data_IF_037310361391
#
_entry.id   IF_037310361391
#
_cell.length_a   1.000
_cell.length_b   1.000
_cell.length_c   1.000
_cell.angle_alpha   90.00
_cell.angle_beta   90.00
_cell.angle_gamma   90.00
#
_symmetry.space_group_name_H-M   'P 1'
#
loop_
_entity.id
_entity.type
_entity.pdbx_description
1 polymer ?
#
# COMPACT_ATOMS: atom_id res chain seq x y z
N UNK A 1 30.16 -15.97 -26.33
CA UNK A 1 29.14 -14.86 -25.71
C UNK A 1 29.26 -14.21 -24.69
N UNK A 2 29.13 -12.74 -25.20
CA UNK A 2 29.78 -11.71 -23.85
C UNK A 2 28.46 -11.92 -22.80
N UNK A 3 29.34 -11.86 -21.65
CA UNK A 3 28.53 -11.91 -20.41
C UNK A 3 28.37 -10.46 -20.04
N UNK A 4 26.76 -9.67 -19.36
CA UNK A 4 26.97 -8.32 -19.25
C UNK A 4 27.83 -8.72 -17.47
N UNK A 5 28.41 -7.57 -17.27
CA UNK A 5 28.62 -7.49 -16.20
C UNK A 5 27.88 -6.40 -15.31
N UNK A 6 26.64 -6.49 -15.20
CA UNK A 6 25.47 -5.52 -14.28
C UNK A 6 25.62 -5.46 -12.82
N UNK A 7 26.97 -5.68 -12.14
CA UNK A 7 27.05 -6.07 -10.63
C UNK A 7 27.39 -4.42 -9.80
N UNK A 8 26.71 -4.56 -8.86
CA UNK A 8 27.46 -3.40 -7.71
C UNK A 8 28.51 -3.11 -7.98
N UNK A 9 29.23 -2.20 -7.62
CA UNK A 9 30.66 -1.61 -6.95
C UNK A 9 31.53 -2.40 -5.86
N UNK A 10 30.62 -2.50 -5.08
CA UNK A 10 31.14 -4.24 -4.23
C UNK A 10 30.96 -5.00 -4.82
N UNK A 11 30.56 -5.72 -5.74
CA UNK A 11 31.04 -7.07 -5.94
C UNK A 11 31.60 -6.96 -7.10
N UNK A 12 31.97 -6.01 -7.75
CA UNK A 12 33.00 -5.87 -8.84
C UNK A 12 34.45 -5.88 -8.36
N UNK A 13 34.50 -5.32 -7.58
CA UNK A 13 36.35 -5.18 -6.55
C UNK A 13 36.38 -6.56 -5.79
N UNK A 14 34.96 -7.04 -5.29
CA UNK A 14 35.47 -8.73 -5.10
C UNK A 14 35.83 -9.43 -6.07
N UNK A 15 34.72 -9.74 -7.37
CA UNK A 15 35.33 -10.26 -8.24
C UNK A 15 36.81 -9.81 -9.18
N UNK A 16 36.95 -8.98 -8.84
CA UNK A 16 38.52 -8.49 -8.90
C UNK A 16 39.56 -8.77 -8.26
N UNK A 17 39.50 -8.99 -7.22
CA UNK A 17 40.36 -9.62 -6.20
C UNK A 17 40.36 -10.92 -6.60
N UNK A 18 39.49 -11.79 -6.46
CA UNK A 18 38.76 -13.01 -6.68
C UNK A 18 39.96 -13.76 -7.86
N UNK A 19 39.92 -12.79 -8.98
CA UNK A 19 40.45 -12.63 -10.24
C UNK A 19 42.06 -12.46 -10.05
N UNK A 20 42.53 -11.84 -9.21
CA UNK A 20 44.23 -11.13 -8.87
C UNK A 20 44.15 -10.42 -9.68
N UNK A 21 42.93 -9.72 -9.97
CA UNK A 21 43.50 -8.19 -10.83
C UNK A 21 44.12 -6.92 -9.62
N UNK A 22 44.68 -5.93 -9.80
CA UNK A 22 45.17 -4.83 -9.12
C UNK A 22 43.79 -3.61 -9.30
N UNK A 23 43.77 -3.57 -7.97
CA UNK A 23 42.47 -2.70 -8.09
C UNK A 23 43.12 -1.20 -7.82
N UNK A 24 42.47 -0.18 -8.64
CA UNK A 24 43.23 1.48 -8.45
C UNK A 24 42.50 2.12 -7.73
N UNK A 25 43.23 2.55 -6.03
CA UNK A 25 42.10 2.90 -5.32
C UNK A 25 41.30 4.11 -6.05
N UNK A 26 40.19 4.28 -5.30
CA UNK A 26 39.31 5.13 -6.06
C UNK A 26 38.01 4.84 -7.20
N UNK A 27 38.80 3.39 -8.23
CA UNK A 27 38.36 2.69 -9.42
C UNK A 27 36.54 3.18 -9.51
N UNK A 28 36.07 4.05 -10.22
CA UNK A 28 34.86 3.72 -10.91
C UNK A 28 33.84 2.38 -11.02
N UNK A 29 32.73 2.08 -11.31
CA UNK A 29 32.07 1.42 -11.79
C UNK A 29 32.50 0.84 -13.12
N UNK A 30 32.63 2.03 -13.96
CA UNK A 30 33.05 1.80 -15.80
C UNK A 30 34.43 1.30 -15.23
N UNK A 31 35.37 1.70 -14.81
CA UNK A 31 36.68 1.08 -14.74
C UNK A 31 36.83 -0.08 -14.44
N UNK A 32 36.51 -0.31 -13.91
CA UNK A 32 35.91 -1.92 -12.96
C UNK A 32 35.87 -2.86 -14.15
N UNK A 33 34.76 -2.87 -14.69
CA UNK A 33 34.01 -3.85 -15.57
C UNK A 33 35.12 -4.02 -16.68
N UNK A 34 35.69 -2.61 -16.78
CA UNK A 34 36.76 -2.73 -18.35
C UNK A 34 37.54 -3.53 -17.87
N UNK A 35 38.49 -2.99 -16.69
CA UNK A 35 39.55 -3.92 -16.23
C UNK A 35 39.21 -5.20 -16.36
N UNK A 36 37.87 -6.19 -15.50
CA UNK A 36 37.64 -7.02 -15.58
C UNK A 36 37.42 -7.89 -17.08
N UNK A 37 36.76 -7.50 -18.01
CA UNK A 37 36.27 -7.74 -19.49
C UNK A 37 37.57 -7.84 -20.33
N UNK A 38 38.64 -6.99 -19.74
CA UNK A 38 40.22 -6.91 -20.52
C UNK A 38 41.29 -7.81 -20.03
N UNK A 39 40.95 -8.75 -18.83
CA UNK A 39 41.58 -9.68 -18.61
C UNK A 39 41.62 -10.78 -19.20
N UNK A 40 42.69 -11.56 -19.15
CA UNK A 40 43.12 -13.08 -20.14
C UNK A 40 41.78 -13.96 -19.74
N UNK A 41 42.11 -13.96 -18.41
CA UNK A 41 40.94 -14.89 -17.14
C UNK A 41 39.34 -14.37 -17.85
N UNK A 42 38.76 -13.44 -18.03
CA UNK A 42 37.69 -12.97 -19.25
C UNK A 42 37.42 -13.51 -20.13
N UNK A 43 38.88 -13.68 -20.91
CA UNK A 43 38.52 -13.96 -22.17
C UNK A 43 38.60 -15.34 -22.95
N UNK A 44 39.38 -16.29 -21.79
CA UNK A 44 39.92 -17.41 -22.21
C UNK A 44 39.06 -18.21 -21.09
N UNK A 45 38.77 -17.70 -20.03
CA UNK A 45 37.74 -19.15 -19.36
C UNK A 45 36.37 -18.15 -18.71
N UNK A 46 35.24 -17.71 -19.48
CA UNK A 46 34.42 -17.41 -19.28
C UNK A 46 33.63 -18.04 -18.31
N UNK A 47 33.61 -19.42 -18.30
CA UNK A 47 32.48 -20.42 -17.66
C UNK A 47 33.02 -20.63 -15.66
N UNK A 48 34.23 -19.95 -15.69
CA UNK A 48 35.09 -19.68 -14.50
C UNK A 48 34.77 -18.53 -14.16
N UNK A 49 34.43 -17.71 -14.45
CA UNK A 49 34.31 -16.02 -14.43
C UNK A 49 32.75 -16.39 -13.80
N UNK A 50 31.94 -17.08 -14.35
CA UNK A 50 30.32 -17.08 -14.13
C UNK A 50 29.92 -18.39 -12.75
N UNK A 51 31.25 -18.99 -12.26
CA UNK A 51 31.09 -19.57 -11.40
C UNK A 51 31.67 -18.76 -10.21
N UNK A 52 32.38 -17.61 -10.31
CA UNK A 52 33.16 -17.25 -8.85
C UNK A 52 31.52 -16.00 -9.28
N UNK A 53 31.03 -15.21 -9.55
CA UNK A 53 29.87 -14.36 -9.78
C UNK A 53 28.56 -15.38 -8.88
N UNK A 54 28.44 -17.01 -9.30
CA UNK A 54 27.49 -17.02 -8.60
C UNK A 54 27.61 -17.68 -7.36
N UNK A 55 29.16 -17.87 -7.23
CA UNK A 55 29.59 -17.80 -5.46
C UNK A 55 29.72 -17.05 -4.39
N UNK A 56 29.96 -15.63 -5.46
CA UNK A 56 29.81 -14.51 -4.52
C UNK A 56 28.25 -13.88 -4.03
N UNK A 57 27.21 -13.98 -5.31
CA UNK A 57 26.10 -13.90 -5.19
C UNK A 57 24.78 -14.93 -4.10
N UNK A 58 25.41 -16.17 -4.10
CA UNK A 58 25.32 -17.06 -2.96
C UNK A 58 25.78 -16.62 -1.08
N UNK A 59 27.21 -16.32 -1.52
CA UNK A 59 27.69 -15.77 0.33
C UNK A 59 26.61 -14.50 0.66
N UNK A 60 26.62 -13.95 -0.53
CA UNK A 60 25.79 -12.29 0.15
C UNK A 60 24.37 -13.08 0.06
N UNK A 61 23.90 -13.77 -0.28
CA UNK A 61 22.03 -14.50 0.39
C UNK A 61 22.49 -14.67 1.35
N UNK A 62 23.39 -15.95 1.75
CA UNK A 62 23.50 -16.08 3.08
C UNK A 62 23.90 -14.65 4.64
N UNK A 63 24.75 -13.96 3.90
CA UNK A 63 24.65 -12.89 4.85
C UNK A 63 23.58 -12.00 4.92
N UNK A 64 22.75 -11.81 3.81
CA UNK A 64 21.27 -11.27 3.81
C UNK A 64 20.35 -12.33 4.99
N UNK A 65 20.45 -13.33 4.91
CA UNK A 65 19.36 -14.20 5.38
C UNK A 65 19.65 -14.25 6.75
N UNK A 66 21.00 -14.43 6.96
CA UNK A 66 21.41 -14.32 8.26
C UNK A 66 20.80 -12.90 9.24
N UNK A 67 21.32 -11.70 8.64
CA UNK A 67 20.73 -10.60 9.20
C UNK A 67 19.22 -10.39 9.39
N UNK A 68 18.88 -11.24 8.43
CA UNK A 68 17.26 -11.20 8.55
C UNK A 68 16.81 -11.84 9.77
N UNK A 69 17.44 -13.15 10.29
CA UNK A 69 17.48 -14.20 11.00
C UNK A 69 17.69 -13.24 12.11
N UNK A 70 18.82 -12.46 12.31
CA UNK A 70 19.15 -11.43 13.57
C UNK A 70 17.76 -10.05 13.71
N UNK A 71 17.01 -9.78 12.79
CA UNK A 71 16.37 -8.63 12.66
C UNK A 71 14.99 -8.98 13.89
N UNK A 72 14.81 -10.56 13.30
CA UNK A 72 13.53 -11.29 13.41
C UNK A 72 13.55 -12.17 15.16
N UNK A 73 14.76 -11.71 15.45
CA UNK A 73 15.33 -12.29 17.08
C UNK A 73 15.40 -10.94 17.67
N UNK A 74 15.68 -9.81 17.45
CA UNK A 74 15.48 -8.67 18.08
C UNK A 74 14.20 -8.13 18.34
N UNK A 75 13.05 -8.23 17.21
CA UNK A 75 11.74 -8.05 16.78
C UNK A 75 11.06 -8.69 17.88
N UNK A 76 11.24 -9.92 18.15
CA UNK A 76 10.58 -10.72 18.95
C UNK A 76 11.20 -10.61 20.34
N UNK A 77 12.24 -9.85 20.59
CA UNK A 77 12.92 -9.52 21.75
C UNK A 77 12.43 -8.55 22.33
N UNK A 78 11.93 -7.15 21.47
CA UNK A 78 11.16 -6.12 21.52
C UNK A 78 9.87 -6.07 22.23
N UNK A 79 9.29 -7.14 21.38
CA UNK A 79 7.63 -7.31 21.80
C UNK A 79 7.60 -8.22 23.19
N UNK A 80 8.23 -9.11 23.36
CA UNK A 80 8.65 -9.50 24.55
C UNK A 80 8.75 -8.86 26.39
N UNK A 81 9.83 -7.42 25.51
CA UNK A 81 10.07 -6.56 26.31
C UNK A 81 8.76 -5.48 26.49
N UNK A 82 8.10 -5.16 25.74
CA UNK A 82 6.56 -4.40 25.20
C UNK A 82 6.05 -5.48 26.47
N UNK A 83 5.35 -6.45 26.29
CA UNK A 83 4.35 -7.37 27.16
C UNK A 83 4.93 -7.34 28.56
N UNK A 84 6.36 -7.48 29.13
CA UNK A 84 6.66 -7.53 29.92
C UNK A 84 6.32 -6.29 30.92
N UNK A 85 6.09 -5.12 29.87
CA UNK A 85 5.89 -4.05 30.67
C UNK A 85 4.38 -3.61 30.88
N UNK A 86 3.65 -4.04 29.79
CA UNK A 86 2.28 -3.77 29.71
C UNK A 86 1.49 -5.12 31.08
N UNK A 87 2.71 -6.03 31.54
CA UNK A 87 2.25 -6.95 32.84
C UNK A 87 2.17 -6.16 33.88
N UNK A 88 3.91 -5.31 34.24
CA UNK A 88 4.16 -4.87 35.21
C UNK A 88 3.29 -3.50 35.35
N UNK A 89 2.11 -2.82 33.74
CA UNK A 89 1.05 -2.10 34.44
C UNK A 89 0.12 -2.42 34.95
N UNK A 90 -0.25 -3.64 34.73
CA UNK A 90 -1.61 -4.34 35.23
C UNK A 90 -1.44 -4.77 36.56
N UNK A 91 -0.30 -5.22 36.84
CA UNK A 91 -0.01 -5.84 38.59
C UNK A 91 -0.30 -4.73 39.56
N UNK A 92 -0.28 -2.97 38.55
CA UNK A 92 -0.54 -1.84 39.93
C UNK A 92 -2.38 -1.76 39.94
N UNK A 93 -3.22 -2.25 39.14
CA UNK A 93 -4.43 -1.89 39.06
C UNK A 93 -5.43 -3.80 39.68
N UNK A 94 -5.15 -4.18 40.84
CA UNK A 94 -5.69 -5.22 40.97
C UNK A 94 -6.82 -4.62 42.72
N UNK A 95 -8.04 -4.26 41.71
CA UNK A 95 -9.14 -4.36 42.75
C UNK A 95 -10.24 -3.71 42.06
N UNK A 96 -11.54 -4.81 41.79
CA UNK A 96 -12.61 -4.76 41.71
C UNK A 96 -13.42 -4.17 40.53
N UNK A 97 -14.58 -5.15 40.20
CA UNK A 97 -15.72 -4.84 39.30
C UNK A 97 -16.09 -4.29 38.07
N UNK A 98 -17.06 -5.39 37.25
CA UNK A 98 -17.65 -5.17 36.17
C UNK A 98 -17.25 -4.84 35.32
N UNK A 99 -17.85 -5.95 34.27
CA UNK A 99 -17.14 -5.83 32.68
C UNK A 99 -17.59 -4.36 31.74
N UNK A 100 -18.32 -3.48 32.72
CA UNK A 100 -18.45 -2.01 31.64
C UNK A 100 -17.32 -1.44 32.35
N UNK A 101 -16.66 -1.09 33.53
CA UNK A 101 -15.68 -0.40 33.73
C UNK A 101 -14.44 -1.02 33.46
N UNK A 102 -14.76 -2.86 32.84
CA UNK A 102 -13.15 -2.89 32.17
C UNK A 102 -12.97 -2.08 31.10
N UNK A 103 -14.06 -1.93 30.08
CA UNK A 103 -14.46 -1.48 28.89
C UNK A 103 -14.16 0.06 28.69
N UNK A 104 -14.24 0.88 30.09
CA UNK A 104 -14.15 2.10 30.15
C UNK A 104 -13.00 2.36 30.68
N UNK A 105 -12.36 2.04 31.35
CA UNK A 105 -10.83 1.84 31.41
C UNK A 105 -9.96 1.66 30.62
N UNK A 106 -10.07 0.69 29.90
CA UNK A 106 -9.79 0.45 28.14
C UNK A 106 -9.44 1.43 27.42
N UNK A 107 -10.79 1.76 27.26
CA UNK A 107 -11.21 3.40 26.60
C UNK A 107 -10.37 4.56 26.65
N UNK A 108 -10.21 4.64 28.26
CA UNK A 108 -9.70 5.51 29.40
C UNK A 108 -7.87 5.35 28.62
N UNK A 109 -7.83 4.34 28.79
CA UNK A 109 -6.08 3.78 28.71
C UNK A 109 -5.74 4.23 27.02
N UNK A 110 -6.82 3.98 25.65
CA UNK A 110 -6.06 4.08 25.14
C UNK A 110 -6.27 5.11 24.76
N UNK A 111 -7.10 6.03 25.20
CA UNK A 111 -7.12 7.74 24.73
C UNK A 111 -6.38 8.48 25.51
N UNK A 112 -5.46 7.87 26.59
CA UNK A 112 -4.54 8.91 27.01
C UNK A 112 -3.16 8.16 26.85
N UNK A 113 -2.52 6.81 26.01
CA UNK A 113 -1.98 6.40 25.39
C UNK A 113 -1.61 7.45 24.52
N UNK A 114 -2.95 7.42 23.37
CA UNK A 114 -3.15 8.15 22.28
C UNK A 114 -2.54 9.83 22.60
N UNK A 115 -2.81 10.95 23.57
CA UNK A 115 -2.19 11.77 23.73
C UNK A 115 -1.09 12.08 23.97
N UNK A 116 -0.66 10.94 24.86
CA UNK A 116 1.23 10.25 24.86
C UNK A 116 1.56 10.37 23.75
N UNK A 117 1.30 9.78 23.01
CA UNK A 117 2.38 9.84 21.39
C UNK A 117 1.78 10.90 20.60
N UNK A 118 0.82 11.79 20.29
CA UNK A 118 0.91 12.45 19.83
C UNK A 118 1.59 13.92 20.77
N UNK A 119 2.05 13.78 21.93
CA UNK A 119 2.59 14.64 22.46
C UNK A 119 4.48 14.44 22.00
N UNK A 120 4.77 12.98 22.30
CA UNK A 120 5.86 12.74 21.79
C UNK A 120 6.39 13.03 20.32
N UNK A 121 5.04 12.81 19.41
CA UNK A 121 5.82 12.80 17.93
C UNK A 121 6.11 14.60 17.76
N UNK A 122 5.20 15.12 18.25
CA UNK A 122 5.19 17.06 18.45
C UNK A 122 6.77 17.37 18.61
N UNK A 123 6.91 16.87 20.03
CA UNK A 123 8.17 16.99 20.63
C UNK A 123 9.54 16.50 19.44
N UNK A 124 8.90 15.53 18.90
CA UNK A 124 10.51 14.59 18.57
C UNK A 124 10.41 15.48 16.60
N UNK A 125 9.28 16.41 15.84
CA UNK A 125 9.27 16.90 15.16
C UNK A 125 9.59 18.44 15.37
N UNK A 126 9.56 19.04 16.55
CA UNK A 126 9.69 20.01 17.07
C UNK A 126 11.18 20.27 17.30
N UNK A 127 11.75 19.26 17.81
CA UNK A 127 13.23 19.17 17.46
C UNK A 127 14.17 18.84 16.47
N UNK A 128 13.09 18.89 15.30
CA UNK A 128 14.03 18.99 13.89
C UNK A 128 13.45 20.20 13.19
N UNK A 129 12.83 21.55 14.04
CA UNK A 129 12.35 22.57 13.33
C UNK A 129 11.02 22.01 12.73
N UNK A 130 10.16 21.03 12.72
CA UNK A 130 9.40 21.25 12.24
C UNK A 130 8.16 21.11 12.85
N UNK A 131 6.79 22.49 12.52
CA UNK A 131 5.78 22.43 13.46
C UNK A 131 4.76 21.47 12.87
N UNK A 132 4.00 20.64 13.48
CA UNK A 132 2.56 19.63 13.31
C UNK A 132 1.53 20.91 13.24
N UNK A 133 0.78 21.11 12.39
CA UNK A 133 -0.36 21.93 11.92
C UNK A 133 -1.17 20.87 11.70
N UNK A 134 -1.36 19.95 10.99
CA UNK A 134 -2.94 19.34 10.83
C UNK A 134 -2.66 17.62 11.31
N UNK A 135 -4.08 18.12 12.52
CA UNK A 135 -4.17 16.77 12.84
C UNK A 135 -5.84 16.65 13.33
N UNK A 136 -6.44 15.02 13.24
CA UNK A 136 -7.40 14.59 12.91
C UNK A 136 -7.67 13.59 14.11
N UNK A 137 -8.97 13.47 14.53
CA UNK A 137 -9.09 12.57 15.15
C UNK A 137 -10.84 12.26 15.29
N UNK A 138 -11.11 11.04 15.01
CA UNK A 138 -12.53 10.97 15.78
C UNK A 138 -12.81 11.08 17.13
N UNK A 139 -11.77 10.94 17.89
CA UNK A 139 -12.67 11.87 19.30
C UNK A 139 -12.05 13.11 19.66
N UNK A 140 -13.18 14.03 20.15
CA UNK A 140 -13.26 15.40 20.23
C UNK A 140 -11.90 15.57 21.01
N UNK A 141 -12.06 14.95 22.44
CA UNK A 141 -10.80 15.20 23.71
C UNK A 141 -9.53 14.82 22.99
N UNK A 142 -8.91 14.73 22.14
CA UNK A 142 -7.73 14.34 21.11
C UNK A 142 -7.94 15.41 20.02
N UNK A 143 -8.80 16.11 19.53
CA UNK A 143 -9.09 16.92 18.54
C UNK A 143 -8.54 18.41 19.59
N UNK A 144 -9.15 18.66 20.65
CA UNK A 144 -8.84 20.14 21.40
C UNK A 144 -7.47 19.85 22.26
N UNK A 145 -6.91 18.90 22.32
CA UNK A 145 -5.74 18.90 22.95
C UNK A 145 -4.12 19.70 22.19
N UNK A 146 -4.42 19.80 20.76
CA UNK A 146 -3.72 20.64 19.91
C UNK A 146 -3.98 22.23 20.46
N UNK A 147 -2.86 22.89 21.19
CA UNK A 147 -3.61 23.96 21.92
C UNK A 147 -2.65 25.38 20.26
N UNK A 148 -3.16 24.65 18.98
CA UNK A 148 -2.49 25.74 17.98
C UNK A 148 -3.97 26.27 17.28
N UNK A 149 -3.79 27.77 17.89
CA UNK A 149 -4.24 29.20 17.09
C UNK A 149 -4.67 28.97 15.77
N UNK A 150 -4.32 27.91 15.31
CA UNK A 150 -4.54 27.97 13.90
C UNK A 150 -5.59 27.69 13.20
N UNK A 151 -6.86 28.80 13.47
CA UNK A 151 -8.15 28.37 12.97
C UNK A 151 -7.85 28.30 11.10
N UNK A 152 -7.19 28.81 10.73
CA UNK A 152 -6.95 28.42 9.30
C UNK A 152 -6.86 26.93 8.58
N UNK A 153 -6.50 25.84 10.04
CA UNK A 153 -6.65 24.32 9.36
C UNK A 153 -7.21 23.44 10.56
N UNK A 154 -8.25 24.03 11.14
CA UNK A 154 -8.61 23.44 12.60
C UNK A 154 -9.73 22.53 11.45
N UNK A 155 -9.93 21.41 11.56
CA UNK A 155 -11.30 20.66 11.32
C UNK A 155 -12.14 20.94 13.04
N UNK A 156 -12.82 22.26 12.16
CA UNK A 156 -14.09 22.42 13.27
C UNK A 156 -15.11 21.25 13.47
N UNK A 157 -15.25 20.63 14.72
CA UNK A 157 -16.48 20.04 14.77
C UNK A 157 -17.33 20.20 14.73
N UNK A 158 -18.01 21.59 13.98
CA UNK A 158 -18.90 21.49 13.78
C UNK A 158 -19.96 21.25 12.55
N UNK A 159 -19.04 20.97 11.41
CA UNK A 159 -19.35 21.04 10.52
C UNK A 159 -18.31 19.41 9.70
N UNK A 160 -19.42 18.69 8.43
CA UNK A 160 -19.29 17.99 7.90
C UNK A 160 -17.81 17.69 7.37
N UNK A 161 -16.39 18.55 7.89
CA UNK A 161 -15.67 18.38 7.39
C UNK A 161 -14.89 17.03 7.27
N UNK A 162 -14.80 16.44 5.88
CA UNK A 162 -14.05 15.64 5.47
C UNK A 162 -12.69 15.81 5.52
N UNK A 163 -11.83 15.35 5.95
CA UNK A 163 -10.47 15.10 5.81
C UNK A 163 -10.07 14.49 4.54
N UNK A 164 -9.08 14.62 4.14
CA UNK A 164 -8.93 14.17 2.55
C UNK A 164 -7.50 13.98 2.73
N UNK A 165 -6.95 12.56 2.57
CA UNK A 165 -5.37 12.04 2.51
C UNK A 165 -5.20 11.29 1.22
N UNK A 166 -4.75 11.76 0.28
CA UNK A 166 -3.97 10.44 -0.87
C UNK A 166 -5.18 9.97 -1.67
N UNK A 167 -5.76 11.58 -1.98
CA UNK A 167 -7.52 11.12 -3.03
C UNK A 167 -8.66 10.93 -2.32
N UNK A 168 -8.71 9.64 -0.33
CA UNK A 168 -9.61 9.36 0.35
C UNK A 168 -10.18 10.48 0.89
N UNK A 169 -11.63 10.73 1.06
CA UNK A 169 -11.89 11.57 1.94
C UNK A 169 -12.50 10.56 3.27
N UNK A 170 -12.12 11.48 4.73
CA UNK A 170 -11.93 10.43 6.20
C UNK A 170 -13.39 11.53 6.63
N UNK A 171 -14.38 11.06 7.17
CA UNK A 171 -15.39 12.01 8.13
C UNK A 171 -14.86 11.47 9.39
N UNK A 172 -14.62 12.20 10.28
CA UNK A 172 -13.76 11.56 11.14
C UNK A 172 -15.00 11.17 12.48
N UNK A 173 -16.10 12.35 12.04
CA UNK A 173 -16.82 11.95 13.94
C UNK A 173 -17.73 10.63 13.32
N UNK A 174 -18.28 10.08 12.27
CA UNK A 174 -18.76 9.25 11.12
C UNK A 174 -17.52 8.12 11.12
N UNK A 175 -16.84 8.46 11.66
CA UNK A 175 -15.34 7.33 11.42
C UNK A 175 -15.79 6.27 10.30
N UNK A 176 -15.86 7.00 9.05
CA UNK A 176 -16.36 6.48 7.81
C UNK A 176 -15.28 7.50 6.19
N UNK A 177 -14.76 6.53 5.74
CA UNK A 177 -14.24 7.04 3.90
C UNK A 177 -15.88 7.06 3.53
N UNK A 178 -15.19 8.10 2.49
CA UNK A 178 -16.35 8.66 1.97
C UNK A 178 -15.89 9.30 0.29
N UNK A 179 -16.39 8.80 -0.30
CA UNK A 179 -15.96 9.23 -1.88
C UNK A 179 -16.44 10.58 -2.22
N UNK A 180 -15.51 11.79 -3.23
CA UNK A 180 -16.39 12.76 -3.84
C UNK A 180 -15.82 12.83 -5.36
N UNK A 181 -16.71 12.92 -6.27
CA UNK A 181 -16.35 13.17 -7.52
C UNK A 181 -16.80 14.19 -8.51
N UNK A 182 -16.05 15.48 -8.49
CA UNK A 182 -15.73 16.07 -9.02
C UNK A 182 -15.31 16.47 -10.86
N UNK A 183 -16.39 15.94 -11.50
CA UNK A 183 -15.85 15.51 -13.05
C UNK A 183 -16.92 16.52 -13.55
N UNK A 184 -16.72 17.91 -14.36
CA UNK A 184 -17.56 18.82 -15.28
C UNK A 184 -17.68 17.82 -16.23
N UNK A 185 -19.01 18.30 -16.98
CA UNK A 185 -19.95 17.30 -17.99
C UNK A 185 -19.11 17.80 -18.97
N UNK A 186 -18.34 17.37 -19.67
CA UNK A 186 -18.50 17.62 -21.55
C UNK A 186 -19.17 16.67 -22.42
N UNK A 187 -18.97 17.71 -23.87
CA UNK A 187 -19.54 17.34 -24.94
C UNK A 187 -18.99 16.04 -25.54
N UNK A 188 -17.21 16.64 -25.04
CA UNK A 188 -16.51 15.57 -25.31
C UNK A 188 -15.72 15.42 -24.92
N UNK A 189 -14.58 14.25 -24.76
CA UNK A 189 -13.39 14.13 -23.84
C UNK A 189 -12.13 13.57 -25.06
N UNK A 190 -11.12 13.74 -24.94
CA UNK A 190 -9.78 13.43 -25.33
C UNK A 190 -8.93 12.63 -24.48
N UNK A 191 -8.76 11.57 -24.96
CA UNK A 191 -7.51 10.30 -24.01
C UNK A 191 -7.08 10.77 -22.82
N UNK A 192 -6.12 12.13 -23.05
CA UNK A 192 -5.68 13.23 -21.73
C UNK A 192 -6.33 13.19 -20.78
N UNK A 193 -7.57 14.01 -21.29
CA UNK A 193 -8.79 14.11 -20.39
C UNK A 193 -9.64 12.51 -19.30
N UNK A 194 -9.49 11.68 -20.17
CA UNK A 194 -9.91 10.48 -19.83
C UNK A 194 -8.81 9.84 -18.64
N UNK A 195 -7.84 10.34 -18.96
CA UNK A 195 -6.37 9.36 -18.10
C UNK A 195 -6.76 10.25 -16.98
N UNK A 196 -6.51 11.27 -17.04
CA UNK A 196 -6.81 12.91 -15.90
C UNK A 196 -8.14 12.71 -15.09
N UNK A 197 -9.10 11.91 -15.78
CA UNK A 197 -9.73 11.59 -14.43
C UNK A 197 -9.81 10.34 -13.84
N UNK A 198 -8.84 9.01 -14.65
CA UNK A 198 -9.10 7.71 -14.15
C UNK A 198 -7.57 8.08 -12.58
N UNK A 199 -6.87 8.76 -13.49
CA UNK A 199 -5.56 9.39 -12.11
C UNK A 199 -6.44 10.45 -10.73
N UNK A 200 -7.60 10.78 -10.75
CA UNK A 200 -8.17 11.52 -9.74
C UNK A 200 -9.27 10.56 -8.88
N UNK A 201 -9.03 9.57 -9.52
CA UNK A 201 -9.70 8.28 -8.77
C UNK A 201 -8.86 7.65 -7.97
N UNK A 202 -7.68 7.80 -7.50
CA UNK A 202 -6.98 7.27 -6.61
C UNK A 202 -7.37 7.13 -5.60
N UNK A 203 -6.96 5.18 -5.24
CA UNK A 203 -7.64 4.18 -4.54
C UNK A 203 -6.37 3.34 -3.74
N UNK A 204 -5.85 4.06 -2.29
CA UNK A 204 -4.30 3.68 -2.13
C UNK A 204 -5.05 2.07 -1.33
N UNK A 205 -6.21 1.70 -1.05
CA UNK A 205 -6.84 0.86 0.07
C UNK A 205 -7.64 -0.33 -1.02
N UNK A 206 -7.65 0.19 -2.59
CA UNK A 206 -8.43 -0.87 -3.19
C UNK A 206 -10.03 -0.57 -3.24
N UNK A 207 -10.57 0.31 -2.49
CA UNK A 207 -12.18 0.12 -1.97
C UNK A 207 -13.15 0.28 -3.80
N UNK A 208 -12.07 0.77 -4.45
CA UNK A 208 -12.74 1.55 -5.94
C UNK A 208 -12.50 0.24 -7.01
N UNK A 209 -11.79 -0.72 -6.62
CA UNK A 209 -11.62 -1.44 -7.28
C UNK A 209 -11.82 -1.71 -8.53
N UNK A 210 -13.21 -2.40 -8.44
CA UNK A 210 -14.45 -2.58 -9.80
C UNK A 210 -14.31 -1.48 -10.68
N UNK A 211 -14.77 -0.11 -9.81
CA UNK A 211 -14.99 1.12 -10.70
C UNK A 211 -13.67 1.63 -11.66
N UNK A 212 -12.57 1.53 -10.94
CA UNK A 212 -11.59 1.93 -11.61
C UNK A 212 -11.18 0.90 -12.76
N UNK A 213 -11.28 -0.31 -12.83
CA UNK A 213 -10.98 -1.65 -13.50
C UNK A 213 -11.61 -1.52 -15.13
N UNK A 214 -13.66 -0.87 -14.30
CA UNK A 214 -13.80 -0.45 -15.55
C UNK A 214 -13.28 0.73 -16.61
N UNK A 215 -13.06 1.74 -15.82
CA UNK A 215 -12.33 2.69 -16.01
C UNK A 215 -10.63 2.38 -17.31
N UNK A 216 -10.12 1.68 -16.76
CA UNK A 216 -8.94 1.00 -17.01
C UNK A 216 -8.76 0.48 -18.65
N UNK A 217 -10.05 -0.48 -18.66
CA UNK A 217 -10.61 -1.54 -19.76
C UNK A 217 -10.71 0.05 -20.86
N UNK A 218 -11.74 0.77 -20.79
CA UNK A 218 -11.63 1.89 -21.75
C UNK A 218 -10.49 2.54 -22.33
N UNK A 219 -9.86 2.75 -21.03
CA UNK A 219 -8.55 3.41 -21.50
C UNK A 219 -7.38 2.58 -22.21
N UNK A 220 -8.05 1.08 -22.10
CA UNK A 220 -6.59 0.10 -22.63
C UNK A 220 -7.27 0.06 -24.00
N UNK A 221 -8.75 -0.01 -24.45
CA UNK A 221 -9.43 0.32 -25.76
C UNK A 221 -8.73 1.59 -26.40
N UNK A 222 -8.46 2.73 -25.80
CA UNK A 222 -8.11 3.85 -26.76
C UNK A 222 -6.57 3.44 -26.91
N UNK A 223 -6.21 2.89 -25.93
CA UNK A 223 -4.36 2.69 -26.33
C UNK A 223 -4.61 1.61 -27.43
N UNK A 224 -5.48 0.79 -27.51
CA UNK A 224 -5.43 -0.42 -29.09
C UNK A 224 -5.86 0.46 -30.14
N UNK A 225 -6.30 1.30 -30.03
CA UNK A 225 -6.96 1.88 -31.68
C UNK A 225 -5.71 2.89 -31.57
N UNK A 226 -4.71 2.95 -31.10
CA UNK A 226 -3.60 3.99 -30.97
C UNK A 226 -4.13 5.53 -31.43
N UNK A 227 -4.88 5.74 -30.51
CA UNK A 227 -5.28 7.60 -30.70
C UNK A 227 -4.21 8.13 -29.57
N UNK A 228 -3.74 9.68 -30.31
CA UNK A 228 -2.64 10.04 -29.36
C UNK A 228 -3.61 11.14 -28.79
N UNK A 229 -2.32 11.71 -27.46
CA UNK A 229 -3.27 12.14 -26.11
C UNK A 229 -4.39 13.45 -26.37
N UNK A 230 -4.29 14.06 -27.66
CA UNK A 230 -5.59 15.37 -27.38
C UNK A 230 -6.39 14.90 -28.50
N UNK A 231 -6.35 13.34 -28.81
CA UNK A 231 -7.43 13.32 -30.08
C UNK A 231 -8.91 12.86 -29.13
N UNK A 232 -9.60 13.19 -29.98
CA UNK A 232 -11.06 13.22 -29.29
C UNK A 232 -11.83 11.31 -29.62
N UNK A 233 -11.88 11.45 -28.34
CA UNK A 233 -12.51 9.54 -28.00
C UNK A 233 -13.85 9.29 -29.53
N UNK A 234 -13.32 7.97 -29.65
CA UNK A 234 -14.51 7.60 -31.10
C UNK A 234 -16.00 7.58 -30.28
N UNK A 235 -17.04 7.56 -31.16
CA UNK A 235 -18.53 7.57 -30.98
C UNK A 235 -19.24 6.80 -29.96
N UNK A 236 -18.14 5.37 -30.67
CA UNK A 236 -18.67 4.27 -29.57
C UNK A 236 -18.42 4.79 -27.67
N UNK A 237 -17.15 4.74 -27.59
CA UNK A 237 -15.89 4.71 -26.87
C UNK A 237 -16.42 6.24 -26.08
N UNK A 238 -16.90 7.06 -26.55
CA UNK A 238 -17.44 8.18 -26.14
C UNK A 238 -18.42 8.34 -24.94
N UNK A 239 -19.59 7.40 -25.76
CA UNK A 239 -21.05 6.99 -25.33
C UNK A 239 -20.18 6.41 -24.00
N UNK A 240 -19.80 5.43 -24.13
CA UNK A 240 -19.44 4.60 -22.48
C UNK A 240 -19.22 5.23 -21.59
N UNK A 241 -18.14 6.09 -21.93
CA UNK A 241 -17.17 6.92 -20.95
C UNK A 241 -18.21 7.92 -20.49
N UNK A 242 -19.19 8.37 -21.44
CA UNK A 242 -20.09 9.73 -20.67
C UNK A 242 -21.27 8.82 -19.46
N UNK A 243 -21.30 7.75 -19.94
CA UNK A 243 -22.37 6.93 -19.00
C UNK A 243 -21.48 6.47 -17.70
N UNK A 244 -20.08 6.34 -18.02
CA UNK A 244 -19.61 5.91 -16.87
C UNK A 244 -19.00 7.11 -16.14
N UNK A 245 -18.44 8.18 -16.86
CA UNK A 245 -18.90 9.58 -15.79
C UNK A 245 -19.83 9.84 -15.39
N UNK A 246 -21.54 9.59 -15.73
CA UNK A 246 -22.32 9.99 -15.16
C UNK A 246 -22.73 8.89 -13.51
N UNK A 247 -22.24 7.73 -14.04
CA UNK A 247 -22.74 6.51 -12.74
C UNK A 247 -22.07 6.70 -12.00
N UNK A 248 -20.70 7.58 -12.37
CA UNK A 248 -19.26 7.49 -11.29
C UNK A 248 -19.86 8.46 -9.95
N UNK A 249 -21.02 9.30 -10.14
CA UNK A 249 -21.35 10.10 -9.38
C UNK A 249 -21.84 9.03 -7.93
N UNK A 250 -22.63 7.95 -8.33
CA UNK A 250 -23.08 7.23 -7.18
C UNK A 250 -22.06 6.80 -5.90
N UNK A 251 -20.70 6.18 -6.54
CA UNK A 251 -19.68 6.25 -5.76
C UNK A 251 -19.65 7.38 -4.32
N UNK A 252 -20.13 8.22 -4.67
CA UNK A 252 -20.35 9.23 -3.27
C UNK A 252 -21.56 9.52 -2.27
N UNK A 253 -22.22 7.93 -3.06
CA UNK A 253 -23.31 7.56 -1.58
C UNK A 253 -22.50 6.35 -0.84
N UNK A 254 -21.53 5.33 -1.38
CA UNK A 254 -21.02 4.83 -0.46
C UNK A 254 -20.33 5.12 0.64
N UNK A 255 -20.16 4.85 1.58
CA UNK A 255 -19.70 5.03 2.88
C UNK A 255 -19.10 3.71 3.42
N UNK A 256 -17.69 3.70 3.36
CA UNK A 256 -17.00 2.51 4.71
C UNK A 256 -16.58 2.88 5.84
N UNK A 257 -16.99 2.30 6.81
CA UNK A 257 -16.86 2.45 8.24
C UNK A 257 -15.17 1.69 8.30
N UNK A 258 -14.48 3.01 9.00
CA UNK A 258 -13.03 2.37 9.08
C UNK A 258 -12.95 1.37 10.40
N UNK A 259 -13.44 1.71 11.58
CA UNK A 259 -13.90 0.21 12.27
C UNK A 259 -14.74 -0.78 12.13
N UNK A 260 -14.63 -2.17 11.98
CA UNK A 260 -14.92 -3.27 11.68
C UNK A 260 -15.71 -4.21 12.84
N UNK A 261 -15.08 -4.05 13.68
CA UNK A 261 -15.12 -4.88 14.71
C UNK A 261 -16.35 -4.31 15.97
N UNK A 262 -16.93 -5.14 16.25
CA UNK A 262 -18.11 -4.68 17.59
C UNK A 262 -17.70 -5.65 18.70
N UNK A 263 -17.64 -4.85 20.19
CA UNK A 263 -17.67 -5.58 21.77
C UNK A 263 -17.73 -7.28 21.78
N UNK A 264 -19.47 -7.69 20.82
CA UNK A 264 -19.61 -8.99 20.61
C UNK A 264 -19.45 -9.74 19.61
N UNK A 265 -18.37 -9.62 18.74
CA UNK A 265 -17.62 -11.19 18.01
C UNK A 265 -17.75 -12.60 18.58
N UNK A 266 -18.06 -13.37 17.91
CA UNK A 266 -17.49 -14.57 18.71
C UNK A 266 -16.48 -14.95 17.60
N UNK A 267 -16.18 -14.64 16.50
CA UNK A 267 -15.91 -15.59 15.77
C UNK A 267 -15.65 -14.40 14.25
N UNK A 268 -14.48 -14.57 14.16
CA UNK A 268 -13.57 -14.09 12.62
C UNK A 268 -13.38 -14.45 11.65
N UNK A 269 -13.79 -14.58 10.31
CA UNK A 269 -13.37 -15.72 8.93
C UNK A 269 -12.69 -14.70 7.94
N UNK A 270 -11.87 -14.94 7.60
CA UNK A 270 -11.26 -14.23 6.16
C UNK A 270 -11.72 -15.07 4.94
N UNK A 271 -12.47 -14.64 3.62
CA UNK A 271 -12.66 -15.01 2.87
C UNK A 271 -12.38 -14.70 1.60
N UNK A 272 -11.61 -15.03 1.07
CA UNK A 272 -10.99 -14.79 -0.19
C UNK A 272 -11.38 -15.10 -1.47
N UNK A 273 -12.13 -14.72 -2.45
CA UNK A 273 -12.33 -14.75 -3.69
C UNK A 273 -11.77 -14.76 -5.01
N UNK A 274 -11.50 -14.76 -6.01
CA UNK A 274 -10.90 -14.41 -6.96
C UNK A 274 -11.63 -15.02 -7.91
N UNK A 275 -11.48 -14.20 -9.37
CA UNK A 275 -12.19 -14.51 -10.54
C UNK A 275 -11.34 -13.96 -11.84
N UNK A 276 -11.57 -14.21 -12.86
CA UNK A 276 -10.94 -13.90 -14.16
C UNK A 276 -11.78 -14.19 -15.16
N UNK A 277 -11.96 -12.71 -15.80
CA UNK A 277 -12.27 -12.81 -16.98
C UNK A 277 -11.50 -12.51 -18.43
N UNK A 278 -11.96 -12.52 -19.82
CA UNK A 278 -11.32 -12.29 -20.76
C UNK A 278 -10.97 -10.68 -20.90
N UNK A 279 -11.06 -9.96 -20.02
CA UNK A 279 -11.31 -8.35 -19.47
C UNK A 279 -10.27 -8.27 -18.86
N UNK A 280 -10.49 -8.72 -17.33
CA UNK A 280 -9.70 -8.42 -16.29
C UNK A 280 -9.69 -9.55 -15.19
N UNK A 281 -8.48 -9.40 -14.53
CA UNK A 281 -8.71 -10.79 -13.21
C UNK A 281 -8.85 -9.98 -11.90
N UNK A 282 -9.62 -10.52 -10.51
CA UNK A 282 -9.65 -9.44 -9.67
C UNK A 282 -9.81 -10.42 -8.65
N UNK A 283 -9.52 -10.34 -7.37
CA UNK A 283 -9.03 -10.85 -6.09
C UNK A 283 -10.01 -10.20 -4.99
N UNK A 284 -10.58 -10.55 -4.03
CA UNK A 284 -11.32 -9.70 -3.13
C UNK A 284 -11.05 -10.34 -1.87
N UNK A 285 -11.01 -9.87 -0.36
CA UNK A 285 -10.34 -10.40 0.34
C UNK A 285 -11.73 -9.53 1.48
N UNK A 286 -13.13 -10.47 2.08
CA UNK A 286 -13.65 -10.18 3.29
C UNK A 286 -13.31 -10.65 4.44
N UNK A 287 -13.95 -9.82 5.46
CA UNK A 287 -14.00 -10.00 6.82
C UNK A 287 -15.12 -10.48 7.36
N UNK A 288 -15.80 -11.91 7.55
CA UNK A 288 -16.69 -11.88 8.25
C UNK A 288 -16.96 -12.30 9.27
N UNK A 289 -17.28 -11.23 10.26
CA UNK A 289 -17.55 -11.33 12.06
C UNK A 289 -18.95 -12.34 12.11
N UNK A 290 -18.69 -13.32 13.23
CA UNK A 290 -19.77 -13.62 13.25
C UNK A 290 -20.22 -13.24 15.08
N UNK A 291 -21.81 -12.61 15.44
CA UNK A 291 -22.24 -12.36 16.46
C UNK A 291 -22.82 -13.15 17.32
N UNK A 292 -22.92 -13.06 18.43
CA UNK A 292 -24.01 -13.56 19.50
C UNK A 292 -25.46 -14.15 18.97
N UNK A 293 -25.83 -12.72 18.51
CA UNK A 293 -27.34 -12.97 17.54
C UNK A 293 -26.94 -13.52 16.62
N UNK A 294 -26.38 -14.84 16.01
CA UNK A 294 -26.39 -15.18 15.27
C UNK A 294 -26.59 -14.65 13.43
N UNK A 295 -26.33 -13.24 13.07
CA UNK A 295 -26.22 -12.60 12.28
C UNK A 295 -25.10 -12.83 11.94
N UNK A 296 -24.57 -12.62 10.51
CA UNK A 296 -23.16 -12.58 10.13
C UNK A 296 -23.16 -11.34 9.38
N UNK A 297 -22.31 -10.67 9.76
CA UNK A 297 -21.41 -9.39 9.09
C UNK A 297 -19.92 -9.43 7.94
N UNK A 298 -20.74 -9.60 7.10
CA UNK A 298 -19.51 -9.17 6.20
C UNK A 298 -19.00 -8.30 5.73
N UNK A 299 -17.38 -7.60 5.97
CA UNK A 299 -17.06 -6.79 5.64
C UNK A 299 -15.67 -6.48 4.56
N UNK A 300 -15.21 -5.59 3.87
CA UNK A 300 -14.63 -5.34 2.35
C UNK A 300 -13.28 -5.13 3.25
N UNK A 301 -12.45 -5.89 3.17
CA UNK A 301 -10.73 -5.27 3.55
C UNK A 301 -10.27 -5.04 2.61
N UNK A 302 -10.14 -5.62 1.53
CA UNK A 302 -8.96 -5.04 0.24
C UNK A 302 -9.44 -6.00 -1.12
N UNK A 303 -9.14 -5.23 -2.74
CA UNK A 303 -9.26 -5.92 -3.53
C UNK A 303 -8.03 -5.35 -4.33
N UNK A 304 -7.86 -6.51 -5.36
CA UNK A 304 -7.26 -6.21 -6.60
C UNK A 304 -7.26 -6.69 -7.73
N UNK A 305 -7.42 -5.50 -8.66
CA UNK A 305 -8.10 -6.36 -9.70
C UNK A 305 -7.11 -5.14 -10.79
N UNK A 306 -6.82 -6.07 -12.05
CA UNK A 306 -6.25 -5.56 -13.03
C UNK A 306 -6.39 -5.93 -13.92
N UNK A 307 -6.49 -5.24 -15.34
CA UNK A 307 -7.13 -5.29 -16.79
C UNK A 307 -5.86 -6.58 -17.37
N UNK A 308 -6.15 -7.36 -18.20
CA UNK A 308 -5.42 -8.28 -18.41
C UNK A 308 -4.32 -7.34 -19.46
N UNK A 309 -3.23 -7.69 -19.29
CA UNK A 309 -2.15 -7.26 -19.94
C UNK A 309 -2.00 -7.83 -21.55
N UNK A 310 -1.85 -7.51 -22.51
CA UNK A 310 -1.61 -8.14 -23.71
C UNK A 310 -0.89 -9.38 -24.18
N UNK A 311 0.42 -8.77 -23.35
CA UNK A 311 1.39 -9.66 -23.42
C UNK A 311 1.62 -11.54 -23.30
N UNK A 312 0.45 -11.43 -21.86
CA UNK A 312 0.40 -12.13 -21.07
C UNK A 312 -1.08 -13.65 -21.64
N UNK A 313 -1.40 -13.50 -22.91
CA UNK A 313 -2.66 -14.24 -23.71
C UNK A 313 -2.42 -16.07 -23.19
N UNK A 314 -1.37 -16.72 -23.03
CA UNK A 314 -1.31 -17.52 -23.28
C UNK A 314 -1.64 -18.42 -22.10
N UNK A 315 -1.69 -18.50 -20.41
CA UNK A 315 -1.91 -19.33 -19.45
C UNK A 315 -3.07 -19.59 -19.54
N UNK A 316 -4.22 -18.81 -20.08
CA UNK A 316 -5.75 -18.92 -19.15
C UNK A 316 -6.08 -20.76 -20.24
N UNK A 317 -6.19 -20.54 -21.59
CA UNK A 317 -6.46 -21.49 -22.01
C UNK A 317 -6.52 -22.79 -21.59
N UNK A 318 -5.63 -22.99 -20.39
CA UNK A 318 -5.15 -24.76 -19.79
C UNK A 318 -6.55 -24.44 -19.12
N UNK A 319 -6.79 -23.70 -18.43
CA UNK A 319 -7.56 -23.88 -16.86
C UNK A 319 -8.87 -24.03 -17.13
N UNK A 320 -9.72 -23.50 -18.68
CA UNK A 320 -10.82 -23.54 -18.81
C UNK A 320 -11.42 -25.03 -19.15
N UNK A 321 -10.53 -26.19 -20.03
CA UNK A 321 -10.22 -27.61 -19.98
C UNK A 321 -10.29 -28.58 -19.03
N UNK A 322 -10.27 -28.47 -17.38
CA UNK A 322 -10.37 -28.80 -16.16
C UNK A 322 -11.64 -28.87 -15.65
N UNK A 323 -12.30 -28.03 -15.82
CA UNK A 323 -13.64 -27.69 -15.13
C UNK A 323 -14.89 -28.14 -16.03
N UNK A 324 -14.98 -29.40 -16.94
CA UNK A 324 -15.95 -29.93 -17.73
C UNK A 324 -16.17 -31.37 -16.94
#
# INVERSE_FOLDING_TARGET
MAFKLNYKKTELIRLAEEMGLEIPAEAKVIQLKNLIESSDLYRDDIDFVRELVSNIQEEKRDEIELQKLKLSQFEKELELINAKKGLADISQVSETKESSSLTDNLECLIRKTARRLQSELQDALQSCGMVLHKWSSNSPELLNSSSSSDVEHSFSAESDLSVKTLGISWKPLQDCFVFKVSILSKSSFTKREVLSVIARLYDPLGFLGPVLTRAKVLLQRLWQQKLDWDDVLPDQIAKEWKEFVTTLKCIETVKINRFILTDTWLRVVLQGFADSSEVAYGAVVYLQCFYQTDHAKGWYIESRWTPRKFRFALCCQISSNLAQ
#
